data_IF_763532212925
#
_entry.id   IF_763532212925
#
_cell.length_a   1.000
_cell.length_b   1.000
_cell.length_c   1.000
_cell.angle_alpha   90.00
_cell.angle_beta   90.00
_cell.angle_gamma   90.00
#
_symmetry.space_group_name_H-M   'P 1'
#
loop_
_entity.id
_entity.type
_entity.pdbx_description
1 polymer ?
#
# COMPACT_ATOMS: atom_id res chain seq x y z
N UNK A 1 -7.03 -22.28 2.20
CA UNK A 1 -6.22 -22.39 3.17
C UNK A 1 -6.14 -21.15 4.35
N UNK A 2 -6.64 -20.75 5.41
CA UNK A 2 -6.51 -19.98 6.27
C UNK A 2 -5.23 -19.21 6.60
N UNK A 3 -5.09 -17.97 6.26
CA UNK A 3 -3.75 -17.17 6.91
C UNK A 3 -3.14 -17.23 7.72
N UNK A 4 -1.83 -17.62 8.34
CA UNK A 4 -1.07 -17.43 9.20
C UNK A 4 -1.74 -16.64 10.53
N UNK A 5 -1.98 -16.04 10.54
CA UNK A 5 -2.64 -15.09 11.42
C UNK A 5 -4.24 -15.40 11.51
N UNK A 6 -5.08 -16.24 10.97
CA UNK A 6 -6.02 -17.15 11.13
C UNK A 6 -5.63 -18.52 12.27
N UNK A 7 -4.93 -19.02 12.10
CA UNK A 7 -3.76 -20.00 13.02
C UNK A 7 -4.00 -19.38 14.15
N UNK A 8 -3.30 -18.33 14.66
CA UNK A 8 -1.76 -17.72 15.71
C UNK A 8 -3.68 -16.63 16.25
N UNK A 9 -4.94 -16.83 15.71
CA UNK A 9 -6.21 -15.84 16.65
C UNK A 9 -5.46 -14.80 16.53
N UNK A 10 -4.80 -14.07 15.58
CA UNK A 10 -4.73 -12.65 15.24
C UNK A 10 -5.80 -12.27 14.54
N UNK A 11 -5.72 -11.07 14.60
CA UNK A 11 -7.31 -10.04 13.62
C UNK A 11 -6.98 -10.02 12.41
N UNK A 12 -7.29 -10.30 11.28
CA UNK A 12 -7.00 -10.44 10.02
C UNK A 12 -6.82 -8.78 9.41
N UNK A 13 -5.32 -8.48 8.41
CA UNK A 13 -5.30 -7.36 8.32
C UNK A 13 -6.73 -6.14 7.81
N UNK A 14 -7.27 -5.58 7.95
CA UNK A 14 -8.40 -4.64 7.20
C UNK A 14 -7.99 -3.97 6.02
N UNK A 15 -8.57 -3.95 4.58
CA UNK A 15 -8.12 -3.36 3.36
C UNK A 15 -7.88 -1.60 3.64
N UNK A 16 -6.76 -1.31 3.41
CA UNK A 16 -6.62 0.31 3.64
C UNK A 16 -6.47 0.70 1.97
N UNK A 17 -7.30 1.40 2.22
CA UNK A 17 -7.21 2.14 0.50
C UNK A 17 -6.33 3.18 0.16
N UNK A 18 -5.72 4.11 1.24
CA UNK A 18 -4.44 5.22 1.15
C UNK A 18 -3.05 3.98 0.96
N UNK A 19 -3.43 3.40 2.06
CA UNK A 19 -2.05 2.33 2.05
C UNK A 19 -1.61 1.48 0.52
N UNK A 20 -2.92 1.54 -0.28
CA UNK A 20 -2.64 0.51 -1.60
C UNK A 20 -2.32 1.63 -2.60
N UNK A 21 -2.91 3.02 -2.71
CA UNK A 21 -2.12 3.63 -3.36
C UNK A 21 -0.97 3.83 -3.06
N UNK A 22 -0.62 3.95 -1.77
CA UNK A 22 1.23 4.61 -1.52
C UNK A 22 2.03 3.39 -1.68
N UNK A 23 1.24 1.94 -1.90
CA UNK A 23 2.05 0.79 -2.24
C UNK A 23 2.00 0.96 -3.77
N UNK A 24 1.12 1.42 -4.42
CA UNK A 24 1.23 1.60 -6.07
C UNK A 24 2.26 2.35 -6.19
N UNK A 25 2.25 3.40 -5.81
CA UNK A 25 3.42 4.66 -6.56
C UNK A 25 5.10 4.19 -5.58
N UNK A 26 4.97 3.28 -4.81
CA UNK A 26 6.07 2.45 -4.38
C UNK A 26 6.09 2.05 -5.40
N UNK A 27 5.57 0.97 -5.86
CA UNK A 27 5.78 -0.02 -6.71
C UNK A 27 6.37 0.73 -8.35
N UNK A 28 5.49 1.52 -8.64
CA UNK A 28 5.65 2.37 -10.06
C UNK A 28 7.21 2.95 -9.66
N UNK A 29 7.42 3.85 -8.36
CA UNK A 29 9.21 3.85 -8.48
C UNK A 29 10.40 2.83 -8.36
N UNK A 30 9.79 1.94 -8.34
CA UNK A 30 10.77 0.33 -7.70
C UNK A 30 10.89 -0.18 -9.16
N UNK A 31 10.00 0.23 -10.12
CA UNK A 31 9.76 -0.66 -11.63
C UNK A 31 11.06 -0.33 -12.64
N UNK A 32 11.82 0.82 -12.12
CA UNK A 32 13.35 0.95 -12.99
C UNK A 32 14.53 0.35 -11.90
N UNK A 33 14.37 -0.08 -10.93
CA UNK A 33 15.26 -0.86 -10.07
C UNK A 33 15.44 -2.46 -10.51
N UNK A 34 16.84 -2.60 -10.59
CA UNK A 34 17.02 -3.89 -10.78
C UNK A 34 16.24 -5.08 -9.77
N UNK A 35 15.51 -6.04 -9.69
CA UNK A 35 15.64 -6.67 -8.53
C UNK A 35 16.49 -7.80 -8.35
N UNK A 36 16.76 -7.78 -7.42
CA UNK A 36 18.36 -8.20 -6.72
C UNK A 36 17.60 -8.92 -5.24
N UNK A 37 18.27 -10.02 -4.88
CA UNK A 37 17.58 -10.65 -3.86
C UNK A 37 17.77 -9.68 -2.05
N UNK A 38 18.86 -8.94 -2.56
CA UNK A 38 19.23 -7.53 -1.63
C UNK A 38 17.80 -6.74 -0.95
N UNK A 39 17.58 -5.99 -2.64
CA UNK A 39 16.22 -5.21 -2.08
C UNK A 39 14.98 -5.76 -2.37
N UNK A 40 14.60 -7.01 -1.90
CA UNK A 40 13.57 -7.63 -2.23
C UNK A 40 12.71 -7.99 -0.90
N UNK A 41 13.89 -7.85 0.39
CA UNK A 41 13.72 -8.71 1.61
C UNK A 41 13.49 -7.75 2.72
N UNK A 42 14.47 -6.43 2.76
CA UNK A 42 14.45 -5.73 3.68
C UNK A 42 13.21 -4.48 3.88
N UNK A 43 12.72 -4.72 5.30
CA UNK A 43 11.59 -3.66 5.33
C UNK A 43 11.92 -2.15 5.38
N UNK A 44 10.98 -1.46 4.89
CA UNK A 44 11.39 0.20 4.59
C UNK A 44 10.49 0.92 5.90
N UNK A 45 11.05 1.98 6.53
CA UNK A 45 10.17 2.76 7.15
C UNK A 45 9.50 4.05 6.12
N UNK A 46 8.00 4.08 6.65
CA UNK A 46 7.75 4.81 5.54
C UNK A 46 7.83 5.91 5.13
N UNK A 47 8.75 6.73 6.59
CA UNK A 47 9.08 8.16 6.34
C UNK A 47 10.11 7.97 5.55
N UNK A 48 10.60 6.68 4.98
CA UNK A 48 11.76 6.69 4.12
C UNK A 48 10.96 7.39 2.31
N UNK A 49 9.54 7.77 2.54
CA UNK A 49 8.65 8.48 1.14
C UNK A 49 7.98 9.66 1.63
N UNK A 50 8.64 10.37 1.96
CA UNK A 50 7.63 11.79 2.13
C UNK A 50 7.13 12.18 1.16
N UNK A 51 7.45 12.30 0.02
CA UNK A 51 6.88 12.90 -1.42
C UNK A 51 5.61 11.69 -1.63
N UNK A 52 6.10 10.39 -1.53
CA UNK A 52 4.92 10.09 -1.95
C UNK A 52 3.66 9.46 -1.10
N UNK A 53 4.20 10.12 0.30
CA UNK A 53 2.95 10.16 1.13
C UNK A 53 2.29 11.55 0.98
N UNK A 54 2.68 12.75 1.06
CA UNK A 54 2.46 14.10 0.33
C UNK A 54 1.17 13.57 -0.71
N UNK A 55 1.61 12.92 -1.50
CA UNK A 55 0.66 12.52 -3.01
C UNK A 55 -0.50 11.43 -2.75
N UNK A 56 -0.20 10.81 -1.45
CA UNK A 56 -1.37 9.75 -1.52
C UNK A 56 -2.46 10.34 -0.61
N UNK A 57 -2.00 12.06 0.12
CA UNK A 57 -2.75 12.40 1.00
C UNK A 57 -2.99 12.11 2.34
N UNK A 58 -1.99 11.40 2.41
CA UNK A 58 -1.21 11.10 4.20
C UNK A 58 -0.69 12.12 4.84
N UNK A 59 -1.09 12.54 5.86
CA UNK A 59 -0.51 13.83 6.56
C UNK A 59 0.75 12.33 7.25
N UNK A 60 2.03 12.89 6.85
CA UNK A 60 3.34 12.77 6.76
C UNK A 60 3.35 13.12 8.35
N UNK A 61 2.82 14.48 9.04
CA UNK A 61 3.31 14.80 10.49
C UNK A 61 2.16 13.58 11.86
N UNK A 62 1.60 13.10 10.98
CA UNK A 62 0.56 12.20 12.05
C UNK A 62 1.18 10.79 11.43
N UNK A 63 1.64 10.01 10.63
CA UNK A 63 1.59 9.17 9.70
C UNK A 63 3.52 8.18 9.80
N UNK A 64 3.83 7.51 10.96
CA UNK A 64 5.04 7.44 11.52
C UNK A 64 5.33 6.12 11.75
N UNK A 65 4.28 5.39 11.92
CA UNK A 65 3.94 4.04 12.30
C UNK A 65 3.59 3.04 11.15
N UNK A 66 3.44 3.09 10.00
CA UNK A 66 3.48 2.60 9.09
C UNK A 66 4.66 1.41 8.77
N UNK A 67 4.63 0.18 7.86
CA UNK A 67 5.86 -0.24 7.25
C UNK A 67 5.57 -1.10 6.20
N UNK A 68 6.78 -0.28 5.03
CA UNK A 68 7.37 -0.95 3.25
C UNK A 68 7.86 -1.85 3.39
N UNK A 69 7.39 -3.20 3.09
CA UNK A 69 7.90 -4.54 2.71
C UNK A 69 7.88 -4.60 1.19
N UNK A 70 9.03 -4.41 0.59
CA UNK A 70 8.82 -4.89 -1.12
C UNK A 70 9.50 -5.95 -1.50
N UNK A 71 9.13 -6.79 -1.77
CA UNK A 71 9.16 -8.07 -2.73
C UNK A 71 9.31 -7.92 -4.05
N UNK A 72 9.90 -8.46 -5.10
CA UNK A 72 10.42 -8.44 -6.13
C UNK A 72 10.85 -9.93 -7.18
N UNK A 73 10.26 -10.11 -7.71
CA UNK A 73 11.02 -11.73 -8.57
C UNK A 73 10.36 -11.71 -9.96
N UNK A 74 10.66 -12.33 -11.03
CA UNK A 74 10.35 -12.95 -12.07
C UNK A 74 8.73 -13.43 -12.39
N UNK A 75 8.07 -13.28 -12.83
CA UNK A 75 6.55 -13.60 -13.26
C UNK A 75 5.98 -13.86 -11.83
N UNK A 76 5.41 -12.49 -11.27
CA UNK A 76 4.80 -12.56 -9.95
C UNK A 76 3.33 -13.34 -9.95
N UNK A 77 3.35 -14.69 -9.63
CA UNK A 77 1.85 -15.28 -9.09
C UNK A 77 1.59 -14.59 -8.04
N UNK A 78 0.42 -14.09 -7.12
CA UNK A 78 0.38 -13.43 -6.17
C UNK A 78 0.48 -14.06 -4.77
N UNK A 79 -0.12 -15.60 -5.26
CA UNK A 79 -0.34 -16.27 -4.26
C UNK A 79 0.86 -16.99 -4.00
N UNK A 80 1.86 -17.07 -4.73
CA UNK A 80 3.41 -17.49 -4.40
C UNK A 80 4.25 -16.46 -3.73
N UNK A 81 3.84 -14.93 -3.67
CA UNK A 81 4.03 -13.76 -3.39
C UNK A 81 4.27 -13.89 -1.46
N UNK A 82 2.68 -13.95 -1.46
CA UNK A 82 2.22 -13.84 -0.01
C UNK A 82 2.85 -15.16 1.16
N UNK A 83 3.00 -16.19 0.18
CA UNK A 83 4.03 -17.44 0.91
C UNK A 83 5.58 -16.93 0.77
N UNK A 84 6.12 -16.10 0.13
CA UNK A 84 7.31 -15.50 0.66
C UNK A 84 7.48 -14.74 1.42
N UNK A 85 6.36 -13.59 1.31
CA UNK A 85 6.55 -12.71 3.12
C UNK A 85 6.33 -13.53 4.35
N UNK A 86 5.25 -14.37 4.24
CA UNK A 86 5.29 -15.45 5.44
C UNK A 86 6.89 -15.96 5.42
N UNK A 87 7.91 -16.79 4.75
CA UNK A 87 9.15 -17.38 4.72
C UNK A 87 10.21 -16.15 5.05
N UNK A 88 9.92 -15.52 4.80
CA UNK A 88 11.16 -13.85 5.30
C UNK A 88 10.90 -13.50 6.38
N UNK A 89 12.21 -12.24 6.13
CA UNK A 89 12.12 -11.67 7.79
C UNK A 89 10.39 -10.71 7.72
N UNK A 90 9.81 -10.97 6.85
CA UNK A 90 8.67 -9.82 6.83
C UNK A 90 7.64 -10.53 7.77
N UNK A 91 7.50 -11.90 7.74
CA UNK A 91 6.51 -12.51 8.59
C UNK A 91 6.52 -11.61 10.34
N UNK A 92 7.71 -11.41 10.91
CA UNK A 92 7.67 -10.64 11.90
C UNK A 92 6.24 -9.50 12.12
N UNK A 93 6.14 -8.86 11.17
CA UNK A 93 5.12 -7.65 10.94
C UNK A 93 4.46 -8.09 10.06
N UNK A 94 4.25 -9.26 9.66
CA UNK A 94 2.46 -9.54 8.72
C UNK A 94 2.66 -10.86 10.65
N UNK A 95 2.65 -10.87 11.16
CA UNK A 95 2.27 -11.46 11.96
C UNK A 95 2.40 -10.20 13.40
N UNK A 96 2.67 -9.89 13.62
CA UNK A 96 2.43 -8.30 14.56
C UNK A 96 1.03 -8.01 14.92
N UNK A 97 0.55 -8.03 16.04
CA UNK A 97 -0.71 -7.75 16.30
C UNK A 97 -1.09 -6.11 16.01
N UNK A 98 -0.14 -5.29 16.24
CA UNK A 98 -0.01 -3.70 16.01
C UNK A 98 -0.89 -3.55 14.69
N UNK A 99 -0.32 -4.19 13.67
CA UNK A 99 -0.73 -3.73 12.18
C UNK A 99 -2.18 -4.50 12.46
N UNK A 100 -3.06 -3.49 11.94
CA UNK A 100 -4.28 -3.52 12.13
C UNK A 100 -5.05 -3.30 10.40
N UNK A 101 -3.98 -2.80 9.31
CA UNK A 101 -4.65 -2.19 8.08
C UNK A 101 -3.47 -2.91 7.00
N UNK A 102 -3.60 -2.56 5.66
CA UNK A 102 -2.79 -3.68 4.67
C UNK A 102 -3.07 -2.68 3.38
N UNK A 103 -2.31 -2.20 2.95
CA UNK A 103 -2.14 -2.15 1.67
C UNK A 103 -1.06 -2.50 0.25
N UNK A 104 -1.48 -2.98 -0.88
CA UNK A 104 -0.61 -3.66 -1.38
C UNK A 104 -1.05 -3.14 -3.23
N UNK A 105 0.19 -3.27 -3.54
CA UNK A 105 0.43 -2.51 -4.89
C UNK A 105 2.03 -3.58 -5.99
N UNK A 106 2.00 -3.18 -7.12
CA UNK A 106 2.45 -3.81 -7.67
C UNK A 106 2.84 -3.54 -8.76
N UNK A 107 4.11 -3.29 -9.53
CA UNK A 107 4.40 -2.89 -11.25
C UNK A 107 5.60 -3.87 -11.31
N UNK A 108 5.58 -4.73 -12.60
CA UNK A 108 6.33 -5.17 -13.39
C UNK A 108 6.98 -6.54 -12.72
N UNK A 109 8.08 -6.60 -12.33
CA UNK A 109 8.85 -7.52 -11.00
C UNK A 109 8.25 -7.22 -9.51
N UNK A 110 8.05 -5.84 -8.72
CA UNK A 110 7.67 -5.50 -8.10
C UNK A 110 6.18 -5.84 -7.25
N UNK A 111 6.02 -6.29 -5.91
CA UNK A 111 5.47 -5.99 -5.19
C UNK A 111 5.25 -5.27 -3.97
N UNK A 112 4.92 -4.42 -3.41
CA UNK A 112 4.61 -3.82 -2.25
C UNK A 112 3.62 -3.80 -1.25
N UNK A 113 3.89 -4.49 0.12
CA UNK A 113 3.09 -4.21 1.11
C UNK A 113 3.38 -3.22 1.87
N UNK A 114 2.46 -2.29 2.24
CA UNK A 114 2.52 -1.34 3.44
C UNK A 114 1.25 -1.81 4.54
N UNK A 115 1.94 -1.94 5.40
CA UNK A 115 1.58 -2.19 6.59
C UNK A 115 0.93 -0.92 7.26
N UNK A 116 -0.17 -0.78 7.99
CA UNK A 116 -0.87 0.54 9.18
C UNK A 116 -1.24 -0.15 10.35
N UNK A 117 -1.21 0.52 11.25
CA UNK A 117 -2.24 0.78 12.78
C UNK A 117 -3.12 1.30 12.92
N UNK A 118 -4.07 1.12 13.65
CA UNK A 118 -4.91 2.21 14.08
C UNK A 118 -4.85 3.15 15.34
N UNK A 119 -3.49 3.23 15.46
CA UNK A 119 -3.15 3.93 16.98
C UNK A 119 -2.97 5.77 15.24
N UNK A 120 -3.10 6.88 15.71
CA UNK A 120 -3.09 8.17 15.16
C UNK A 120 -1.78 7.75 14.12
N UNK A 121 -0.26 7.56 14.47
CA UNK A 121 0.28 7.24 14.47
C UNK A 121 1.00 6.46 12.83
N UNK A 122 -0.14 5.53 12.53
CA UNK A 122 -0.72 4.65 11.05
C UNK A 122 -1.34 4.88 10.96
N UNK A 123 -2.66 5.71 10.83
CA UNK A 123 -3.42 6.01 10.41
C UNK A 123 -3.83 7.07 9.50
N UNK A 124 -3.95 6.29 8.24
CA UNK A 124 -3.99 6.20 6.97
C UNK A 124 -5.48 7.02 5.77
N UNK A 125 -6.30 7.12 7.30
CA UNK A 125 -7.74 7.94 6.76
C UNK A 125 -7.34 9.35 6.74
N UNK A 126 -6.85 9.71 5.48
CA UNK A 126 -6.71 10.69 5.47
C UNK A 126 -8.34 11.02 4.00
N UNK A 127 -9.19 12.36 4.34
CA UNK A 127 -9.64 12.77 3.48
C UNK A 127 -9.88 13.00 2.17
N UNK A 128 -10.06 11.84 1.88
CA UNK A 128 -10.44 11.98 0.06
C UNK A 128 -11.87 12.14 0.02
N UNK A 129 -12.49 13.59 0.36
CA UNK A 129 -13.48 14.11 -0.22
C UNK A 129 -13.67 14.19 -1.65
N UNK A 130 -13.51 13.45 -2.84
CA UNK A 130 -13.65 13.37 -4.24
C UNK A 130 -15.14 13.97 -4.01
N UNK A 131 -15.55 15.20 -4.03
CA UNK A 131 -16.53 16.29 -4.79
C UNK A 131 -15.97 16.13 -5.97
N UNK A 132 -16.82 14.93 -6.78
CA UNK A 132 -17.05 14.71 -8.48
C UNK A 132 -17.68 16.32 -8.60
N UNK A 133 -17.33 17.21 -9.06
CA UNK A 133 -17.27 18.30 -9.04
C UNK A 133 -18.60 17.84 -11.04
N UNK A 134 -19.50 17.79 -10.72
CA UNK A 134 -20.32 17.42 -12.20
C UNK A 134 -20.71 18.58 -12.65
N UNK A 135 -19.92 19.35 -13.35
CA UNK A 135 -20.57 20.72 -13.69
C UNK A 135 -20.89 20.24 -14.83
N UNK A 136 -22.39 20.17 -15.11
CA UNK A 136 -23.34 20.14 -15.92
C UNK A 136 -23.22 21.10 -17.00
N UNK A 137 -21.94 20.48 -17.98
CA UNK A 137 -22.39 21.40 -19.28
C UNK A 137 -23.74 21.53 -19.75
N UNK A 138 -24.66 22.54 -19.80
CA UNK A 138 -25.74 22.66 -20.60
C UNK A 138 -25.09 23.54 -21.79
N UNK A 139 -24.63 22.96 -22.94
CA UNK A 139 -24.67 22.81 -24.06
C UNK A 139 -26.35 22.91 -24.63
N UNK A 140 -26.90 24.46 -24.31
CA UNK A 140 -28.04 25.60 -25.06
C UNK A 140 -27.13 25.71 -26.55
N UNK A 141 -27.69 24.65 -27.58
CA UNK A 141 -27.39 24.72 -28.79
C UNK A 141 -28.62 25.90 -29.47
N UNK A 142 -28.80 26.67 -29.42
CA UNK A 142 -29.58 27.57 -29.97
C UNK A 142 -29.51 27.40 -31.58
N UNK A 143 -30.34 27.27 -31.87
CA UNK A 143 -31.31 27.07 -33.67
C UNK A 143 -31.48 28.60 -33.48
N UNK A 144 -30.90 29.49 -35.07
CA UNK A 144 -31.44 30.75 -35.46
C UNK A 144 -30.23 30.71 -36.45
N UNK A 145 -30.93 29.89 -37.85
CA UNK A 145 -30.87 30.58 -39.42
C UNK A 145 -31.38 29.42 -40.12
#
# INVERSE_FOLDING_TARGET
MPSERQFTNIQALAKNKNAGFLADKIADKLEDQPCTAASAASPVQIESYPDLLSESGIDVNHTTEGVVLPACGPHLVPTLLLTNYTRTTYSKYINDSRFTGAGLGHEDDWMVVVLTTSTPGGDFAGAISLVSKVGFGHCLVTLLL
#
